data_IF_854401050246
#
_entry.id   IF_854401050246
#
_cell.length_a   1.000
_cell.length_b   1.000
_cell.length_c   1.000
_cell.angle_alpha   90.00
_cell.angle_beta   90.00
_cell.angle_gamma   90.00
#
_symmetry.space_group_name_H-M   'P 1'
#
loop_
_entity.id
_entity.type
_entity.pdbx_description
1 polymer ?
#
# COMPACT_ATOMS: atom_id res chain seq x y z
N UNK A 1 17.82 25.27 -29.85
CA UNK A 1 17.33 25.47 -28.40
C UNK A 1 16.16 24.07 -28.53
N UNK A 2 17.07 23.29 -27.64
CA UNK A 2 16.33 21.66 -27.02
C UNK A 2 15.50 22.20 -25.77
N UNK A 3 14.34 22.28 -25.74
CA UNK A 3 13.42 21.65 -24.55
C UNK A 3 13.93 20.22 -23.83
N UNK A 4 14.84 19.77 -23.18
CA UNK A 4 14.82 18.81 -22.29
C UNK A 4 13.49 18.72 -21.57
N UNK A 5 12.43 18.31 -21.84
CA UNK A 5 11.24 18.17 -20.82
C UNK A 5 11.79 17.42 -20.02
N UNK A 6 12.46 17.42 -18.02
CA UNK A 6 12.39 16.48 -17.53
C UNK A 6 11.39 15.73 -17.08
N UNK A 7 11.03 14.95 -17.33
CA UNK A 7 9.76 13.58 -16.44
C UNK A 7 10.79 13.68 -15.72
N UNK A 8 9.99 13.51 -13.79
CA UNK A 8 10.65 13.18 -13.08
C UNK A 8 10.29 12.03 -12.45
N UNK A 9 11.69 11.92 -11.90
CA UNK A 9 12.14 10.55 -11.73
C UNK A 9 11.00 9.76 -10.78
N UNK A 10 10.63 8.08 -11.22
CA UNK A 10 9.50 7.74 -10.41
C UNK A 10 9.70 7.43 -9.12
N UNK A 11 11.30 8.11 -8.52
CA UNK A 11 11.26 8.56 -7.15
C UNK A 11 10.75 10.13 -6.64
N UNK A 12 10.81 10.48 -7.53
CA UNK A 12 10.21 12.14 -6.93
C UNK A 12 8.47 11.85 -7.38
N UNK A 13 7.81 11.08 -8.34
CA UNK A 13 6.61 10.72 -8.32
C UNK A 13 5.92 10.32 -6.95
N UNK A 14 6.54 8.98 -6.64
CA UNK A 14 5.96 8.53 -5.37
C UNK A 14 6.21 9.39 -4.22
N UNK A 15 7.65 10.32 -3.86
CA UNK A 15 7.80 10.69 -2.43
C UNK A 15 7.07 11.95 -2.82
N UNK A 16 6.27 12.58 -3.94
CA UNK A 16 5.86 13.54 -4.48
C UNK A 16 4.27 13.51 -3.72
N UNK A 17 3.55 11.97 -4.02
CA UNK A 17 2.52 11.54 -3.91
C UNK A 17 2.43 10.63 -2.47
N UNK A 18 3.47 10.31 -1.88
CA UNK A 18 3.61 10.44 -0.45
C UNK A 18 3.29 11.62 0.65
N UNK A 19 4.18 13.10 -0.19
CA UNK A 19 3.97 14.27 0.64
C UNK A 19 2.45 14.44 0.86
N UNK A 20 1.87 14.14 -0.96
CA UNK A 20 0.72 14.92 -0.87
C UNK A 20 -0.46 13.99 -0.02
N UNK A 21 -0.19 12.62 0.38
CA UNK A 21 -1.06 11.67 1.11
C UNK A 21 -0.79 12.53 2.50
N UNK A 22 0.35 12.84 2.73
CA UNK A 22 0.41 13.19 4.41
C UNK A 22 0.01 14.89 4.41
N UNK A 23 -0.25 15.62 3.49
CA UNK A 23 -1.00 16.77 3.22
C UNK A 23 -2.03 16.66 3.38
N UNK A 24 -2.63 15.57 3.48
CA UNK A 24 -4.23 15.54 3.19
C UNK A 24 -4.49 15.23 4.61
N UNK A 25 -3.73 15.20 5.22
CA UNK A 25 -4.30 14.33 6.94
C UNK A 25 -4.83 15.05 7.77
N UNK A 26 -5.23 16.45 7.64
CA UNK A 26 -5.69 17.49 8.70
C UNK A 26 -7.34 17.61 8.44
N UNK A 27 -7.87 16.81 8.99
CA UNK A 27 -9.45 17.43 8.98
C UNK A 27 -9.77 17.01 10.93
N UNK A 28 -10.54 17.90 11.20
CA UNK A 28 -10.55 17.93 12.22
C UNK A 28 -11.31 17.01 12.93
N UNK A 29 -11.65 16.20 14.35
CA UNK A 29 -11.89 15.21 14.66
C UNK A 29 -13.29 15.59 14.37
N UNK A 30 -14.54 15.05 14.03
CA UNK A 30 -16.01 15.41 13.92
C UNK A 30 -16.41 14.79 15.40
N UNK A 31 -17.46 15.15 16.46
CA UNK A 31 -17.96 14.61 17.26
C UNK A 31 -18.60 13.25 17.00
N UNK A 32 -18.56 13.16 15.63
CA UNK A 32 -19.51 11.70 15.41
C UNK A 32 -18.74 10.30 15.44
N UNK A 33 -17.81 10.49 15.62
CA UNK A 33 -16.65 9.15 15.32
C UNK A 33 -16.17 9.01 14.21
N UNK A 34 -15.15 7.86 14.33
CA UNK A 34 -14.15 7.74 13.57
C UNK A 34 -14.67 7.15 11.56
N UNK A 35 -16.04 6.52 12.19
CA UNK A 35 -16.14 5.43 10.88
C UNK A 35 -17.12 6.05 10.10
N UNK A 36 -17.29 7.01 9.75
CA UNK A 36 -18.69 8.44 9.40
C UNK A 36 -18.25 8.36 8.39
N UNK A 37 -19.30 8.98 7.65
CA UNK A 37 -19.21 9.32 6.10
C UNK A 37 -17.84 10.96 6.00
N UNK A 38 -17.21 10.96 5.41
CA UNK A 38 -16.22 11.96 5.43
C UNK A 38 -14.83 12.03 6.09
N UNK A 39 -14.91 11.01 6.96
CA UNK A 39 -13.99 10.64 8.02
C UNK A 39 -12.42 10.15 7.17
N UNK A 40 -11.16 10.42 7.42
CA UNK A 40 -10.33 10.30 6.45
C UNK A 40 -9.18 9.44 7.56
N UNK A 41 -8.49 8.75 7.35
CA UNK A 41 -7.48 7.66 8.19
C UNK A 41 -5.91 7.47 7.75
N UNK A 42 -5.19 7.39 8.23
CA UNK A 42 -3.72 7.76 7.89
C UNK A 42 -3.59 6.01 8.58
N UNK A 43 -3.02 5.13 7.92
CA UNK A 43 -2.79 4.00 8.53
C UNK A 43 -1.45 3.63 8.17
N UNK A 44 -0.29 3.29 9.34
CA UNK A 44 0.62 2.32 9.15
C UNK A 44 0.57 1.09 9.29
N UNK A 45 1.28 0.12 8.71
CA UNK A 45 1.64 -1.34 8.87
C UNK A 45 2.68 -1.82 8.43
N UNK A 46 2.87 -2.88 9.54
CA UNK A 46 4.13 -3.68 9.54
C UNK A 46 3.73 -5.00 10.01
N UNK A 47 4.03 -5.91 9.23
CA UNK A 47 4.38 -7.29 9.24
C UNK A 47 5.31 -8.08 8.12
N UNK A 48 4.92 -9.24 8.37
CA UNK A 48 5.61 -10.41 8.02
C UNK A 48 4.89 -10.46 6.19
N UNK A 49 6.15 -10.73 5.04
CA UNK A 49 5.96 -10.80 3.58
C UNK A 49 6.64 -11.90 3.00
N UNK A 50 6.13 -12.59 2.41
CA UNK A 50 6.48 -13.69 1.51
C UNK A 50 5.55 -14.19 0.01
N UNK A 51 6.13 -14.14 -1.00
CA UNK A 51 5.74 -15.03 -1.86
C UNK A 51 5.66 -15.96 -1.73
N UNK A 52 4.24 -16.50 -2.63
CA UNK A 52 4.08 -18.04 -2.31
C UNK A 52 4.25 -18.70 -4.09
N UNK A 53 4.62 -18.03 -4.35
CA UNK A 53 5.85 -18.44 -5.68
C UNK A 53 6.71 -19.67 -5.41
N UNK A 54 6.71 -20.81 -6.18
CA UNK A 54 7.31 -21.88 -6.29
C UNK A 54 8.87 -21.65 -6.28
N UNK A 55 9.68 -21.39 -5.39
CA UNK A 55 11.59 -21.61 -5.26
C UNK A 55 11.51 -20.20 -4.79
N UNK A 56 9.88 -19.29 -4.38
CA UNK A 56 10.47 -17.66 -3.88
C UNK A 56 11.63 -17.88 -2.32
N UNK A 57 12.00 -16.69 -1.40
CA UNK A 57 12.86 -16.81 -0.51
C UNK A 57 11.59 -17.27 0.69
N UNK A 58 11.71 -17.61 1.54
CA UNK A 58 11.39 -17.43 3.10
C UNK A 58 10.42 -16.67 3.88
N UNK A 59 10.60 -15.25 2.61
CA UNK A 59 9.48 -14.14 3.45
C UNK A 59 10.64 -13.96 4.55
N UNK A 60 10.14 -12.13 4.80
CA UNK A 60 10.94 -11.35 5.76
C UNK A 60 10.07 -10.32 6.58
N UNK A 61 9.96 -9.13 6.68
CA UNK A 61 9.40 -8.26 7.20
C UNK A 61 8.95 -7.31 6.16
N UNK A 62 8.37 -6.26 6.08
CA UNK A 62 7.68 -5.49 5.12
C UNK A 62 6.88 -4.48 6.36
N UNK A 63 6.63 -2.96 5.86
CA UNK A 63 5.89 -2.08 6.23
C UNK A 63 4.98 -1.19 5.03
N UNK A 64 4.52 -0.89 5.61
CA UNK A 64 3.63 0.32 4.35
C UNK A 64 2.69 1.26 5.18
N UNK A 65 2.42 2.56 4.24
CA UNK A 65 1.94 3.63 4.66
C UNK A 65 0.33 3.78 3.90
N UNK A 66 -0.70 3.80 4.43
CA UNK A 66 -1.77 4.21 3.43
C UNK A 66 -2.59 5.76 4.30
N UNK A 67 -3.39 5.74 3.51
CA UNK A 67 -4.66 6.82 3.88
C UNK A 67 -5.85 6.47 3.37
N UNK A 68 -6.93 6.44 3.60
CA UNK A 68 -8.12 6.03 3.21
C UNK A 68 -9.55 6.77 3.70
N UNK A 69 -10.33 7.18 2.76
CA UNK A 69 -11.45 8.12 2.83
C UNK A 69 -13.16 7.25 3.32
N UNK A 70 -14.01 7.78 3.82
CA UNK A 70 -14.73 6.86 4.11
C UNK A 70 -15.80 7.74 3.11
N UNK A 71 -16.09 6.93 2.31
CA UNK A 71 -17.31 7.50 1.36
C UNK A 71 -18.77 7.04 1.45
N UNK A 72 -19.09 6.38 2.85
CA UNK A 72 -20.16 6.11 3.62
C UNK A 72 -19.93 5.70 4.89
N UNK A 73 -21.21 5.56 5.65
CA UNK A 73 -20.43 5.07 6.92
C UNK A 73 -20.13 3.56 7.42
N UNK A 74 -19.81 2.79 5.79
CA UNK A 74 -19.56 1.54 5.76
C UNK A 74 -19.07 1.31 4.72
N UNK A 75 -18.17 2.34 3.85
CA UNK A 75 -17.51 2.00 2.81
C UNK A 75 -16.37 2.88 3.16
N UNK A 76 -15.11 2.27 2.33
CA UNK A 76 -13.90 3.13 2.26
C UNK A 76 -13.16 2.92 1.24
N UNK A 77 -12.68 4.03 0.24
CA UNK A 77 -11.80 3.59 -0.64
C UNK A 77 -10.14 4.43 -0.03
N UNK A 78 -9.30 3.53 -0.31
CA UNK A 78 -7.65 3.72 0.33
C UNK A 78 -7.05 3.46 -1.13
N UNK A 79 -6.02 4.37 -0.54
CA UNK A 79 -4.44 3.98 -1.19
C UNK A 79 -3.37 3.73 -0.24
N UNK A 80 -2.88 2.75 -0.98
CA UNK A 80 -1.57 2.25 0.11
C UNK A 80 -0.57 1.70 -0.47
N UNK A 81 0.86 2.18 0.14
CA UNK A 81 2.57 2.03 -0.28
C UNK A 81 2.94 1.14 0.48
N UNK A 82 3.63 -0.04 -0.34
CA UNK A 82 4.18 -0.96 0.83
C UNK A 82 5.35 -1.11 0.58
N UNK A 83 6.31 -1.57 1.12
CA UNK A 83 8.00 -2.27 1.38
C UNK A 83 7.79 -3.30 2.07
N UNK A 84 8.17 -3.94 1.17
CA UNK A 84 8.22 -5.72 0.88
C UNK A 84 9.58 -6.69 0.99
N UNK A 85 10.17 -6.75 2.53
CA UNK A 85 11.29 -7.83 1.89
C UNK A 85 10.93 -9.35 1.57
N UNK A 86 11.05 -9.66 0.71
CA UNK A 86 10.31 -11.05 0.21
C UNK A 86 11.47 -11.97 0.67
N UNK A 87 13.07 -11.54 1.13
CA UNK A 87 13.96 -12.25 1.72
C UNK A 87 15.33 -11.86 1.26
N UNK A 88 16.88 -12.98 1.56
CA UNK A 88 17.40 -12.85 1.36
C UNK A 88 18.50 -13.80 0.86
N UNK A 89 19.48 -13.81 0.26
CA UNK A 89 20.52 -14.84 -0.38
C UNK A 89 21.63 -14.31 -0.35
N UNK A 90 22.77 -14.21 0.73
CA UNK A 90 23.77 -13.61 0.80
C UNK A 90 23.69 -12.28 0.80
N UNK A 91 24.58 -11.86 -0.57
CA UNK A 91 24.28 -9.83 -0.74
C UNK A 91 23.29 -10.08 -1.63
N UNK A 92 22.41 -10.50 -1.82
CA UNK A 92 21.03 -10.45 -2.22
C UNK A 92 19.87 -10.36 -1.89
N UNK A 93 19.45 -9.46 -2.38
CA UNK A 93 18.12 -9.19 -1.66
C UNK A 93 16.67 -9.18 -2.80
N UNK A 94 15.80 -9.55 -2.29
CA UNK A 94 14.19 -9.60 -3.10
C UNK A 94 13.21 -8.98 -2.82
N UNK A 95 12.79 -7.50 -3.26
CA UNK A 95 12.16 -6.21 -2.74
C UNK A 95 11.14 -6.33 -3.40
N UNK A 96 9.46 -6.09 -2.88
CA UNK A 96 8.65 -5.53 -3.66
C UNK A 96 8.19 -4.63 -2.72
N UNK A 97 7.70 -3.66 -4.19
CA UNK A 97 7.09 -2.10 -3.37
C UNK A 97 5.35 -2.31 -4.01
N UNK A 98 4.02 -2.80 -3.29
CA UNK A 98 3.17 -2.90 -3.85
C UNK A 98 2.83 -0.66 -3.80
N UNK A 99 1.99 -0.91 -4.75
CA UNK A 99 1.40 0.46 -4.77
C UNK A 99 -0.43 0.51 -5.20
N UNK A 100 -1.45 0.17 -4.17
CA UNK A 100 -2.75 -0.13 -4.39
C UNK A 100 -3.68 0.54 -4.17
N UNK A 101 -5.13 0.49 -4.67
CA UNK A 101 -6.26 1.58 -4.29
C UNK A 101 -7.25 0.19 -3.90
N UNK A 102 -7.61 0.55 -2.85
CA UNK A 102 -8.38 -0.78 -2.10
C UNK A 102 -9.92 0.31 -1.75
N UNK A 103 -11.00 -0.50 -2.41
CA UNK A 103 -12.22 -0.39 -1.72
C UNK A 103 -12.91 -1.06 -0.77
N UNK A 104 -13.67 -1.00 0.27
CA UNK A 104 -13.60 -1.56 1.57
C UNK A 104 -14.82 -1.58 2.38
N UNK A 105 -15.72 -2.78 2.56
CA UNK A 105 -16.98 -2.29 2.82
C UNK A 105 -16.61 -2.91 4.28
N UNK A 106 -17.11 -1.88 5.20
CA UNK A 106 -17.16 -2.34 6.50
C UNK A 106 -18.25 -2.86 7.27
N UNK A 107 -18.50 -4.01 7.60
CA UNK A 107 -19.45 -4.89 8.64
C UNK A 107 -19.80 -3.75 9.97
N UNK A 108 -21.21 -3.20 10.46
CA UNK A 108 -21.02 -2.86 11.64
C UNK A 108 -21.36 -4.04 12.56
N UNK A 109 -21.03 -4.26 13.48
CA UNK A 109 -21.58 -5.15 14.69
C UNK A 109 -22.10 -4.23 16.00
N UNK A 110 -22.99 -4.75 16.86
CA UNK A 110 -22.72 -4.25 18.34
C UNK A 110 -21.57 -4.48 19.36
N UNK A 111 -20.43 -4.29 18.61
CA UNK A 111 -19.31 -4.96 19.33
C UNK A 111 -18.33 -3.61 19.12
N UNK A 112 -17.33 -3.92 19.01
CA UNK A 112 -15.85 -2.81 19.37
C UNK A 112 -14.90 -3.55 18.04
N UNK A 113 -15.10 -4.68 17.53
CA UNK A 113 -15.24 -5.02 16.58
C UNK A 113 -15.73 -4.38 14.40
N UNK A 114 -14.88 -4.48 14.12
CA UNK A 114 -15.48 -3.84 12.98
C UNK A 114 -14.53 -4.62 11.94
N UNK A 115 -14.69 -6.03 11.71
CA UNK A 115 -14.54 -6.58 10.66
C UNK A 115 -14.89 -5.97 9.25
N UNK A 116 -14.21 -6.32 8.18
CA UNK A 116 -14.13 -5.69 6.88
C UNK A 116 -13.50 -6.52 5.66
N UNK A 117 -14.57 -6.44 4.38
CA UNK A 117 -13.93 -7.10 3.43
C UNK A 117 -13.45 -5.75 2.21
N UNK A 118 -12.16 -5.91 1.54
CA UNK A 118 -11.92 -5.09 0.37
C UNK A 118 -11.26 -5.95 -0.67
N UNK A 119 -11.60 -4.93 -1.82
CA UNK A 119 -11.39 -5.56 -3.18
C UNK A 119 -10.26 -4.66 -3.71
N UNK A 120 -9.13 -4.81 -3.98
CA UNK A 120 -8.26 -3.83 -4.26
C UNK A 120 -7.72 -3.78 -6.30
N UNK A 121 -7.28 -2.94 -6.40
CA UNK A 121 -5.87 -3.20 -7.95
C UNK A 121 -4.87 -2.15 -7.37
N UNK A 122 -3.68 -2.35 -8.37
CA UNK A 122 -2.63 -1.90 -8.15
C UNK A 122 -1.51 -2.33 -9.33
N UNK A 123 -0.18 -2.14 -8.57
CA UNK A 123 1.19 -2.35 -9.29
C UNK A 123 2.31 -2.60 -8.21
N UNK A 124 3.00 -3.57 -8.58
CA UNK A 124 4.05 -4.23 -7.94
C UNK A 124 5.35 -3.87 -8.71
N UNK A 125 5.82 -3.00 -8.06
CA UNK A 125 7.21 -2.65 -8.21
C UNK A 125 7.85 -3.19 -7.58
N UNK A 126 8.81 -4.43 -8.66
CA UNK A 126 9.58 -5.58 -8.25
C UNK A 126 11.17 -5.73 -8.46
N UNK A 127 11.80 -5.47 -7.64
CA UNK A 127 13.28 -5.14 -7.18
C UNK A 127 14.02 -6.61 -6.84
N UNK A 128 14.76 -7.44 -7.78
CA UNK A 128 16.17 -7.92 -7.33
C UNK A 128 17.44 -7.35 -7.08
N UNK A 129 17.68 -6.80 -6.15
CA UNK A 129 19.43 -6.90 -5.80
C UNK A 129 20.37 -7.56 -5.63
N UNK A 130 21.14 -7.61 -6.51
CA UNK A 130 22.78 -8.51 -6.92
C UNK A 130 22.49 -9.49 -6.67
N UNK A 131 21.91 -10.27 -7.66
CA UNK A 131 21.78 -11.39 -7.80
C UNK A 131 22.41 -11.97 -9.14
N UNK A 132 23.71 -10.92 -9.95
CA UNK A 132 23.87 -11.06 -11.26
C UNK A 132 23.35 -11.29 -12.34
N UNK A 133 21.62 -10.93 -12.34
CA UNK A 133 20.56 -11.10 -13.21
C UNK A 133 19.71 -9.82 -12.74
N UNK A 134 20.34 -8.62 -12.60
CA UNK A 134 19.26 -7.60 -12.10
C UNK A 134 18.41 -7.50 -12.99
N UNK A 135 16.92 -7.72 -12.58
CA UNK A 135 15.85 -7.53 -13.02
C UNK A 135 15.05 -6.50 -12.25
N UNK A 136 14.21 -5.46 -13.05
CA UNK A 136 12.96 -4.40 -12.88
C UNK A 136 11.97 -4.84 -13.33
N UNK A 137 10.52 -5.19 -12.70
CA UNK A 137 9.49 -5.22 -13.46
C UNK A 137 7.82 -4.52 -12.78
N UNK A 138 7.67 -4.20 -13.94
CA UNK A 138 5.75 -3.42 -13.38
C UNK A 138 4.55 -4.89 -13.52
N UNK A 139 4.20 -4.75 -12.45
CA UNK A 139 3.63 -6.43 -12.86
C UNK A 139 2.06 -5.68 -12.15
N UNK A 140 0.98 -6.09 -12.97
CA UNK A 140 -0.55 -5.13 -12.37
C UNK A 140 -0.38 -5.93 -11.40
N UNK A 141 -1.37 -5.67 -10.34
CA UNK A 141 -1.73 -6.50 -8.76
C UNK A 141 -3.32 -6.22 -8.72
N UNK A 142 -3.66 -7.64 -8.60
CA UNK A 142 -5.48 -7.61 -7.56
C UNK A 142 -5.16 -8.08 -6.25
N UNK A 143 -5.96 -7.80 -5.50
CA UNK A 143 -5.67 -7.58 -4.06
C UNK A 143 -7.08 -8.05 -3.66
N UNK A 144 -7.14 -9.18 -2.47
CA UNK A 144 -8.70 -9.62 -2.14
C UNK A 144 -8.08 -9.37 -0.26
N UNK A 145 -8.85 -8.76 0.25
CA UNK A 145 -8.48 -8.53 1.79
C UNK A 145 -9.52 -8.71 2.32
N UNK A 146 -9.67 -9.31 3.56
CA UNK A 146 -10.47 -9.76 4.79
C UNK A 146 -9.30 -9.58 6.10
N UNK A 147 -10.36 -8.59 6.66
CA UNK A 147 -9.41 -8.28 8.11
C UNK A 147 -10.65 -8.33 9.27
N UNK A 148 -10.14 -8.09 10.36
CA UNK A 148 -10.98 -8.31 11.49
C UNK A 148 -11.12 -7.13 12.15
#
# INVERSE_FOLDING_TARGET
MSRFSSAPSLRAAVLAAAALLLAAGSHAATIDGPWQKGASWTTFRAGYAKSLEGGAPNGMAGFGIGFSHMLSNRVNLGFFVHYELLGKFGEASQIEIPVTAEYAYVVKWNTALRPYVGLGLGAFYHKNYQTGADRTDLLPATLQRAGL
#
